data_IF_610042308585
#
_entry.id   IF_610042308585
#
_cell.length_a   1.000
_cell.length_b   1.000
_cell.length_c   1.000
_cell.angle_alpha   90.00
_cell.angle_beta   90.00
_cell.angle_gamma   90.00
#
_symmetry.space_group_name_H-M   'P 1'
#
loop_
_entity.id
_entity.type
_entity.pdbx_description
1 polymer ?
#
# COMPACT_ATOMS: atom_id res chain seq x y z
N UNK A 1 -13.72 14.44 -1.32
CA UNK A 1 -12.60 13.58 -0.64
C UNK A 1 -11.59 13.76 -2.13
N UNK A 2 -11.82 13.17 -3.44
CA UNK A 2 -11.19 13.42 -4.43
C UNK A 2 -11.11 15.14 -4.87
N UNK A 3 -9.38 15.42 -4.84
CA UNK A 3 -8.84 16.37 -4.58
C UNK A 3 -8.33 16.69 -6.56
N UNK A 4 -8.06 17.76 -6.96
CA UNK A 4 -7.40 17.56 -8.34
C UNK A 4 -6.15 17.52 -8.72
N UNK A 5 -5.03 17.24 -7.35
CA UNK A 5 -4.07 16.76 -7.38
C UNK A 5 -4.12 15.31 -7.36
N UNK A 6 -4.88 14.52 -7.37
CA UNK A 6 -5.19 13.11 -7.20
C UNK A 6 -5.31 12.66 -8.45
N UNK A 7 -6.04 13.59 -9.65
CA UNK A 7 -6.15 13.33 -11.25
C UNK A 7 -4.63 13.59 -11.27
N UNK A 8 -3.98 14.61 -11.16
CA UNK A 8 -2.89 15.19 -12.07
C UNK A 8 -1.44 14.22 -11.28
N UNK A 9 -1.46 14.08 -10.42
CA UNK A 9 -0.54 12.79 -10.57
C UNK A 9 -0.88 11.29 -10.15
N UNK A 10 -2.03 11.32 -10.83
CA UNK A 10 -2.46 9.53 -11.03
C UNK A 10 -2.44 8.74 -9.55
N UNK A 11 -3.10 9.18 -8.51
CA UNK A 11 -2.49 8.19 -7.35
C UNK A 11 -3.59 8.95 -6.37
N UNK A 12 -3.47 7.99 -5.91
CA UNK A 12 -3.83 7.70 -3.90
C UNK A 12 -3.33 7.95 -3.25
N UNK A 13 -2.80 8.68 -1.87
CA UNK A 13 -1.87 8.83 -0.98
C UNK A 13 -2.68 8.01 0.17
N UNK A 14 -2.95 7.46 1.03
CA UNK A 14 -3.21 6.97 2.34
C UNK A 14 -2.45 7.03 2.92
N UNK A 15 -2.78 8.49 3.56
CA UNK A 15 -1.59 9.44 4.96
C UNK A 15 -1.98 8.71 6.31
N UNK A 16 -1.16 7.25 6.49
CA UNK A 16 -1.01 7.05 8.35
C UNK A 16 -0.40 7.99 8.96
N UNK A 17 -1.17 8.45 9.90
CA UNK A 17 -0.41 9.38 10.81
C UNK A 17 0.92 8.54 11.53
N UNK A 18 2.01 8.92 11.57
CA UNK A 18 3.49 9.10 12.39
C UNK A 18 4.52 8.04 11.23
N UNK A 19 3.81 7.61 9.82
CA UNK A 19 4.76 7.29 9.29
C UNK A 19 5.32 7.73 8.06
N UNK A 20 5.93 8.83 8.19
CA UNK A 20 6.65 10.08 7.76
C UNK A 20 5.81 10.36 6.52
N UNK A 21 4.50 10.70 6.68
CA UNK A 21 3.53 11.11 5.89
C UNK A 21 3.86 12.25 4.62
N UNK A 22 4.16 13.36 5.80
CA UNK A 22 4.33 14.75 5.02
C UNK A 22 5.60 14.77 4.27
N UNK A 23 6.97 13.76 4.54
CA UNK A 23 7.92 13.73 3.51
C UNK A 23 7.46 13.31 2.26
N UNK A 24 6.58 11.94 2.47
CA UNK A 24 6.18 11.73 1.24
C UNK A 24 4.72 12.44 0.10
N UNK A 25 4.14 13.28 0.94
CA UNK A 25 3.86 13.72 0.31
C UNK A 25 4.08 15.22 -0.07
N UNK A 26 5.17 15.82 0.74
CA UNK A 26 5.99 17.19 -0.28
C UNK A 26 6.79 16.05 -1.89
N UNK A 27 6.92 14.68 -1.55
CA UNK A 27 7.76 14.70 -2.67
C UNK A 27 7.17 14.10 -3.55
N UNK A 28 5.57 13.59 -3.26
CA UNK A 28 4.41 12.62 -4.48
C UNK A 28 3.89 13.79 -5.04
N UNK A 29 3.55 14.41 -4.19
CA UNK A 29 2.45 16.17 -5.00
C UNK A 29 3.21 17.34 -5.26
N UNK A 30 4.76 17.54 -5.11
CA UNK A 30 5.39 18.89 -5.22
C UNK A 30 4.98 19.60 -4.19
N UNK A 31 4.97 19.68 -3.05
CA UNK A 31 4.28 20.45 -2.14
C UNK A 31 5.22 20.79 -0.61
N UNK A 32 4.78 21.82 -0.38
CA UNK A 32 5.33 22.37 0.99
C UNK A 32 4.02 22.21 1.99
N UNK A 33 2.86 22.35 1.76
CA UNK A 33 1.62 22.13 2.46
C UNK A 33 0.96 20.74 2.53
N UNK A 34 0.62 20.55 3.64
CA UNK A 34 -0.18 19.31 4.00
C UNK A 34 -1.75 19.35 3.32
N UNK A 35 -1.76 18.04 2.26
CA UNK A 35 -2.66 18.45 1.34
C UNK A 35 -3.59 16.97 1.31
N UNK A 36 -3.23 15.69 2.38
CA UNK A 36 -3.91 14.92 2.31
C UNK A 36 -4.80 14.57 3.29
N UNK A 37 -4.67 15.04 4.37
CA UNK A 37 -5.29 14.70 5.95
C UNK A 37 -5.27 13.16 6.17
N UNK A 38 -5.81 12.71 7.07
CA UNK A 38 -5.97 11.18 7.18
C UNK A 38 -7.29 10.50 7.24
N UNK A 39 -7.41 10.36 5.96
CA UNK A 39 -8.78 10.26 5.17
C UNK A 39 -8.40 8.85 4.76
N UNK A 40 -9.29 7.38 5.42
CA UNK A 40 -9.62 6.26 5.43
C UNK A 40 -9.23 5.48 3.75
N UNK A 41 -9.28 4.74 3.37
CA UNK A 41 -9.24 4.29 1.94
C UNK A 41 -10.60 3.93 1.58
N UNK A 42 -11.55 3.32 2.79
CA UNK A 42 -12.82 2.78 1.97
C UNK A 42 -13.85 4.30 2.46
N UNK A 43 -13.43 5.35 3.05
CA UNK A 43 -14.07 6.64 2.67
C UNK A 43 -13.95 6.89 1.57
N UNK A 44 -12.64 7.20 0.30
CA UNK A 44 -12.97 6.87 -0.90
C UNK A 44 -13.79 5.87 -1.51
N UNK A 45 -13.12 4.91 -1.44
CA UNK A 45 -14.01 3.82 -2.37
C UNK A 45 -16.01 4.08 -2.20
N UNK A 46 -16.19 4.58 -1.27
CA UNK A 46 -17.47 5.12 -0.85
C UNK A 46 -17.82 5.98 -1.37
N UNK A 47 -16.96 7.00 -1.74
CA UNK A 47 -17.76 8.37 -2.36
C UNK A 47 -17.89 7.94 -4.09
N UNK A 48 -16.62 7.25 -4.55
CA UNK A 48 -16.88 6.74 -5.89
C UNK A 48 -15.73 5.51 -6.12
N UNK A 49 -16.10 3.78 -6.10
CA UNK A 49 -15.06 3.12 -6.27
C UNK A 49 -14.03 3.26 -7.45
N UNK A 50 -15.34 3.18 -8.60
CA UNK A 50 -14.65 3.10 -10.20
C UNK A 50 -12.99 4.29 -10.03
N UNK A 51 -13.31 5.23 -9.25
CA UNK A 51 -12.34 6.38 -9.46
C UNK A 51 -11.34 5.89 -8.54
N UNK A 52 -11.43 5.61 -7.10
CA UNK A 52 -10.45 5.00 -6.50
C UNK A 52 -9.78 4.09 -7.03
N UNK A 53 -10.59 2.82 -7.54
CA UNK A 53 -9.81 1.83 -8.52
C UNK A 53 -8.99 2.37 -9.72
N UNK A 54 -9.33 3.08 -10.32
CA UNK A 54 -8.94 4.00 -11.35
C UNK A 54 -7.00 4.49 -11.39
N UNK A 55 -6.74 4.90 -9.86
CA UNK A 55 -5.67 4.88 -9.33
C UNK A 55 -4.80 4.44 -8.70
N UNK A 56 -3.35 4.18 -8.90
CA UNK A 56 -2.47 3.38 -8.24
C UNK A 56 -2.65 4.31 -6.49
N UNK A 57 -2.94 3.66 -5.53
CA UNK A 57 -3.15 4.02 -4.58
C UNK A 57 -2.53 3.23 -3.64
N UNK A 58 -2.00 4.08 -2.30
CA UNK A 58 -0.99 3.52 -1.68
C UNK A 58 -0.50 3.93 -0.40
N UNK A 59 -0.26 3.16 0.73
CA UNK A 59 0.36 3.76 1.92
C UNK A 59 1.79 3.51 2.33
N UNK A 60 1.83 3.42 3.70
CA UNK A 60 3.32 3.40 4.42
C UNK A 60 2.59 3.28 5.93
N UNK A 61 2.90 2.27 6.36
CA UNK A 61 2.74 1.61 7.99
C UNK A 61 4.32 1.48 8.74
N UNK A 62 4.09 1.65 9.75
CA UNK A 62 5.76 1.52 11.03
C UNK A 62 4.91 0.73 11.92
N UNK A 63 6.35 -0.12 12.30
CA UNK A 63 6.09 -1.12 13.27
C UNK A 63 5.30 -0.56 14.64
N UNK A 64 4.24 -1.02 14.83
CA UNK A 64 3.34 -0.51 15.94
C UNK A 64 4.02 -0.03 17.17
N UNK A 65 4.77 -0.67 17.94
CA UNK A 65 5.58 -0.25 18.93
C UNK A 65 5.83 1.16 18.83
N UNK A 66 7.56 1.15 17.87
CA UNK A 66 7.59 2.92 17.51
C UNK A 66 6.86 3.64 17.25
N UNK A 67 5.38 3.27 16.47
CA UNK A 67 4.60 4.13 16.15
C UNK A 67 3.81 4.89 17.39
N UNK A 68 3.76 3.77 18.29
CA UNK A 68 3.10 4.28 19.97
C UNK A 68 3.64 5.48 20.37
N UNK A 69 5.21 4.80 20.72
CA UNK A 69 6.41 6.12 21.01
C UNK A 69 6.58 7.45 20.51
N UNK A 70 6.08 7.34 19.20
CA UNK A 70 6.35 8.47 18.49
C UNK A 70 5.26 9.42 18.36
N UNK A 71 3.83 8.70 18.13
CA UNK A 71 2.91 9.19 18.89
C UNK A 71 2.65 10.14 20.20
N UNK A 72 3.09 8.89 21.08
CA UNK A 72 2.85 9.66 22.46
C UNK A 72 3.77 11.10 22.62
N UNK A 73 5.41 10.81 22.21
CA UNK A 73 6.17 12.21 22.29
C UNK A 73 5.54 13.61 21.31
N UNK A 74 5.10 13.27 20.08
CA UNK A 74 4.86 13.83 19.56
C UNK A 74 3.61 15.06 19.67
N UNK A 75 2.79 14.19 20.66
CA UNK A 75 0.98 15.22 20.91
C UNK A 75 1.71 15.97 22.21
N UNK A 76 2.67 15.23 23.30
CA UNK A 76 3.44 15.57 24.69
C UNK A 76 4.35 16.72 24.04
N UNK A 77 4.58 17.23 23.19
CA UNK A 77 5.32 18.24 22.49
C UNK A 77 4.09 18.91 22.24
N UNK A 78 2.74 18.89 22.16
CA UNK A 78 1.81 20.04 21.57
C UNK A 78 1.28 19.20 20.30
N UNK A 79 1.91 18.38 19.45
CA UNK A 79 1.28 18.07 18.43
C UNK A 79 1.88 18.86 16.98
N UNK A 80 1.63 19.22 16.18
CA UNK A 80 1.58 19.84 14.43
C UNK A 80 0.76 21.09 14.39
N UNK A 81 -0.53 20.91 15.03
CA UNK A 81 -1.66 21.84 14.72
C UNK A 81 -2.55 22.14 16.55
N UNK A 82 -3.46 23.24 16.65
CA UNK A 82 -3.96 23.78 17.76
C UNK A 82 -4.63 22.65 18.22
N UNK A 83 -5.29 21.70 17.11
CA UNK A 83 -5.87 20.62 17.45
C UNK A 83 -5.27 19.32 18.27
N UNK A 84 -4.82 19.23 17.95
CA UNK A 84 -3.65 17.96 18.54
C UNK A 84 -3.13 18.76 19.83
N UNK A 85 -2.71 20.15 19.81
CA UNK A 85 -2.55 20.30 21.14
C UNK A 85 -3.66 20.57 22.50
N UNK A 86 -5.01 20.74 21.87
CA UNK A 86 -5.84 20.72 22.73
C UNK A 86 -6.06 19.46 23.14
N UNK A 87 -6.58 18.61 22.17
CA UNK A 87 -6.53 17.33 22.58
C UNK A 87 -5.28 16.45 23.26
N UNK A 88 -4.07 16.69 23.64
CA UNK A 88 -3.01 16.33 24.08
C UNK A 88 -3.19 16.93 25.41
N UNK A 89 -3.47 18.29 25.83
CA UNK A 89 -3.79 18.82 27.12
C UNK A 89 -5.05 18.42 27.77
N UNK A 90 -5.72 17.97 27.66
CA UNK A 90 -7.07 17.30 27.99
C UNK A 90 -6.23 15.58 28.42
N UNK A 91 -5.61 14.79 27.24
CA UNK A 91 -6.14 13.36 27.22
C UNK A 91 -4.77 12.76 27.77
N UNK A 92 -3.85 13.58 27.46
CA UNK A 92 -2.41 12.95 27.76
C UNK A 92 -1.28 13.90 29.52
N UNK A 93 -1.61 15.00 29.53
CA UNK A 93 -1.33 15.97 30.78
C UNK A 93 -1.08 14.73 32.02
N UNK A 94 -1.60 14.01 31.83
CA UNK A 94 -1.33 13.58 33.36
C UNK A 94 -0.94 12.29 33.38
N UNK A 95 -0.24 12.05 32.19
CA UNK A 95 0.75 11.07 32.08
C UNK A 95 2.35 11.53 32.11
N UNK A 96 3.09 11.43 33.02
CA UNK A 96 4.64 11.80 32.95
C UNK A 96 5.84 11.16 32.09
N UNK A 97 5.00 9.73 32.11
CA UNK A 97 5.84 8.88 31.34
C UNK A 97 5.32 7.64 29.98
N UNK A 98 5.29 7.27 29.71
CA UNK A 98 5.03 6.44 28.21
C UNK A 98 4.50 5.71 29.05
N UNK A 99 5.33 4.66 29.85
CA UNK A 99 4.78 3.50 30.60
C UNK A 99 3.24 3.35 31.52
N UNK A 100 3.51 5.17 32.35
CA UNK A 100 2.22 5.42 32.66
C UNK A 100 0.72 5.34 32.03
N UNK A 101 1.33 6.46 30.98
CA UNK A 101 0.43 6.44 29.40
C UNK A 101 -0.57 4.53 29.63
N UNK A 102 0.88 4.01 28.82
CA UNK A 102 0.39 2.46 28.38
C UNK A 102 -0.18 1.39 29.18
N UNK A 103 0.05 1.58 30.38
CA UNK A 103 -0.53 1.30 31.57
C UNK A 103 -1.90 1.61 31.94
N UNK A 104 -2.25 2.98 31.67
CA UNK A 104 -3.70 3.64 31.61
C UNK A 104 -4.48 2.80 30.65
N UNK A 105 -4.20 2.10 29.77
CA UNK A 105 -5.05 1.93 28.61
C UNK A 105 -5.61 0.89 29.02
N UNK A 106 -5.63 0.17 29.71
CA UNK A 106 -5.91 -1.39 30.63
C UNK A 106 -7.90 -0.81 31.14
N UNK A 107 -7.48 0.83 31.33
CA UNK A 107 -8.84 0.85 31.60
C UNK A 107 -9.74 1.29 30.57
N UNK A 108 -10.82 0.73 29.93
CA UNK A 108 -11.73 0.42 28.79
C UNK A 108 -11.78 2.10 28.23
N UNK A 109 -12.37 2.41 29.10
CA UNK A 109 -12.69 4.55 28.56
C UNK A 109 -11.62 5.77 28.66
N UNK A 110 -10.33 4.69 28.93
CA UNK A 110 -9.46 5.62 28.58
C UNK A 110 -8.75 5.10 27.13
N UNK A 111 -8.80 3.49 26.77
CA UNK A 111 -8.49 2.94 26.02
C UNK A 111 -9.03 3.83 24.67
N UNK A 112 -10.64 3.23 24.61
CA UNK A 112 -11.56 3.84 23.58
C UNK A 112 -11.27 5.27 23.46
N UNK A 113 -11.12 6.11 23.96
CA UNK A 113 -10.88 7.68 23.75
C UNK A 113 -9.81 7.80 23.30
N UNK A 114 -8.47 7.17 23.45
CA UNK A 114 -6.82 7.35 23.31
C UNK A 114 -7.08 6.48 21.45
N UNK A 115 -7.54 5.91 21.17
CA UNK A 115 -7.43 4.84 20.34
C UNK A 115 -8.77 5.73 18.65
N UNK A 116 -9.58 6.16 19.41
CA UNK A 116 -10.27 7.18 18.82
C UNK A 116 -9.52 8.40 18.43
N UNK A 117 -8.56 8.93 18.74
CA UNK A 117 -7.92 9.66 18.27
C UNK A 117 -7.01 8.98 17.06
N UNK A 118 -6.80 10.22 15.72
CA UNK A 118 -6.28 9.88 14.73
C UNK A 118 -4.56 9.12 14.94
N UNK A 119 -3.94 9.63 15.20
CA UNK A 119 -2.32 9.18 15.97
C UNK A 119 -2.38 8.34 16.53
N UNK A 120 -3.47 7.53 17.26
CA UNK A 120 -3.07 6.31 17.84
C UNK A 120 -4.05 5.10 17.68
N UNK A 121 -5.23 5.33 16.51
CA UNK A 121 -5.64 5.10 15.60
C UNK A 121 -4.77 3.80 14.88
N UNK A 122 -5.39 2.19 14.97
CA UNK A 122 -4.71 1.84 14.60
C UNK A 122 -4.37 1.43 12.97
N UNK A 123 -3.56 1.23 12.85
CA UNK A 123 -3.06 1.19 11.04
C UNK A 123 -4.28 0.57 9.94
N UNK A 124 -4.39 -0.37 9.93
CA UNK A 124 -5.28 -1.24 9.31
C UNK A 124 -6.73 -0.44 9.14
N UNK A 125 -6.98 0.47 10.51
CA UNK A 125 -8.31 0.95 10.43
C UNK A 125 -8.26 1.96 8.83
N UNK A 126 -7.15 2.52 8.42
CA UNK A 126 -7.02 3.74 7.25
C UNK A 126 -6.89 3.32 6.23
N UNK A 127 -6.55 1.57 5.86
CA UNK A 127 -5.97 1.01 4.65
C UNK A 127 -7.08 -0.30 4.41
N UNK A 128 -8.04 -0.86 4.96
CA UNK A 128 -8.19 -1.89 5.14
C UNK A 128 -9.67 -1.50 4.97
N UNK A 129 -11.00 -2.44 4.70
CA UNK A 129 -12.39 -2.52 4.61
C UNK A 129 -12.72 -2.84 6.39
N UNK A 130 -13.98 -3.35 6.69
CA UNK A 130 -14.62 -3.86 7.95
C UNK A 130 -14.31 -5.43 8.33
N UNK A 131 -13.53 -6.20 7.12
CA UNK A 131 -13.61 -7.12 6.63
C UNK A 131 -12.11 -8.08 7.02
N UNK A 132 -11.25 -6.37 7.28
CA UNK A 132 -9.73 -6.29 7.16
C UNK A 132 -9.17 -6.87 6.01
N UNK A 133 -9.50 -6.40 4.51
CA UNK A 133 -9.34 -6.49 3.54
C UNK A 133 -8.47 -5.35 3.28
N UNK A 134 -7.30 -5.63 3.01
CA UNK A 134 -6.32 -4.29 2.33
C UNK A 134 -7.22 -3.71 1.06
N UNK A 135 -7.37 -2.52 1.39
CA UNK A 135 -8.07 -2.10 -0.15
C UNK A 135 -7.34 -0.71 -1.24
N UNK A 136 -5.55 -0.85 -0.79
CA UNK A 136 -5.08 -0.08 -1.39
C UNK A 136 -4.15 -1.49 -2.29
N UNK A 137 -3.23 -0.66 -3.44
CA UNK A 137 -2.52 -1.36 -4.29
C UNK A 137 -1.18 -1.78 -3.63
N UNK A 138 -0.67 -0.64 -2.63
CA UNK A 138 0.95 -0.97 -2.30
C UNK A 138 0.83 -0.68 -0.62
N UNK A 139 1.00 -1.21 0.15
CA UNK A 139 1.60 -1.31 1.66
C UNK A 139 3.51 -0.90 1.70
N UNK A 140 4.18 -0.30 1.69
CA UNK A 140 5.62 0.28 2.09
C UNK A 140 5.46 0.64 3.77
N UNK A 141 6.91 0.43 3.97
CA UNK A 141 7.39 0.11 5.76
C UNK A 141 8.26 1.36 5.68
N UNK A 142 7.79 2.29 7.03
CA UNK A 142 8.62 2.90 6.86
C UNK A 142 10.20 2.68 7.59
N UNK A 143 10.01 1.28 8.13
CA UNK A 143 11.77 0.81 8.63
C UNK A 143 12.47 0.87 7.19
N UNK A 144 11.83 0.15 6.46
CA UNK A 144 12.23 0.11 4.49
C UNK A 144 12.18 1.10 3.09
N UNK A 145 11.55 2.63 4.06
CA UNK A 145 11.27 3.30 3.28
C UNK A 145 12.02 3.76 2.06
N UNK A 146 13.53 3.52 2.33
CA UNK A 146 14.35 3.94 1.19
C UNK A 146 14.00 3.21 -0.51
N UNK A 147 13.64 1.68 -0.01
CA UNK A 147 13.49 0.68 -0.88
C UNK A 147 11.86 0.49 -1.46
N UNK A 148 10.92 0.63 -0.53
CA UNK A 148 9.51 0.50 -0.96
C UNK A 148 9.12 1.92 -1.38
N UNK A 149 9.96 3.03 -1.24
CA UNK A 149 9.71 4.14 -2.39
C UNK A 149 9.96 4.69 -3.54
N UNK A 150 11.01 3.71 -3.82
CA UNK A 150 10.82 3.07 -5.04
C UNK A 150 10.00 2.62 -6.18
N UNK A 151 9.58 1.36 -5.67
CA UNK A 151 8.23 0.92 -6.07
C UNK A 151 7.07 2.55 -6.12
N UNK A 152 7.38 2.96 -5.22
CA UNK A 152 6.39 4.22 -5.69
C UNK A 152 6.78 5.16 -7.17
N UNK A 153 7.86 5.35 -6.86
CA UNK A 153 8.47 5.93 -7.78
C UNK A 153 8.49 5.45 -9.27
N UNK A 154 8.48 4.21 -9.11
CA UNK A 154 8.22 3.46 -10.56
C UNK A 154 6.94 3.27 -11.10
N UNK A 155 6.31 3.19 -10.01
CA UNK A 155 4.79 3.43 -10.47
C UNK A 155 4.27 4.62 -11.09
N UNK A 156 4.86 5.93 -10.43
CA UNK A 156 4.35 6.91 -11.03
C UNK A 156 5.05 7.37 -11.65
N UNK A 157 6.21 6.99 -12.05
CA UNK A 157 7.22 7.41 -12.72
C UNK A 157 7.64 8.90 -12.82
N UNK A 158 8.36 8.98 -11.91
CA UNK A 158 9.08 10.31 -11.43
C UNK A 158 10.56 9.69 -10.76
N UNK A 159 11.30 10.66 -10.49
CA UNK A 159 12.99 10.49 -9.91
C UNK A 159 13.13 11.45 -8.73
N UNK A 160 12.50 11.43 -7.96
CA UNK A 160 12.18 12.73 -7.22
C UNK A 160 12.69 11.58 -5.74
N UNK A 161 13.42 11.82 -4.99
CA UNK A 161 13.56 10.94 -3.89
C UNK A 161 13.29 11.64 -2.16
N UNK A 162 13.07 10.91 -1.34
CA UNK A 162 12.58 11.90 0.08
C UNK A 162 13.70 12.74 0.61
N UNK A 163 13.21 13.84 1.14
CA UNK A 163 13.92 14.68 1.73
C UNK A 163 13.98 14.27 3.37
N UNK A 164 14.72 13.47 3.67
CA UNK A 164 14.84 13.53 5.50
C UNK A 164 14.82 14.84 6.53
N UNK A 165 13.23 15.02 6.74
CA UNK A 165 13.61 15.93 7.22
C UNK A 165 12.22 15.37 8.53
N UNK A 166 12.45 15.33 9.35
CA UNK A 166 12.44 14.96 11.09
C UNK A 166 12.16 13.01 11.44
N UNK A 167 13.79 13.09 11.30
CA UNK A 167 13.89 11.70 12.56
C UNK A 167 13.41 12.36 13.85
N UNK A 168 12.47 11.81 14.72
CA UNK A 168 12.21 12.25 15.73
C UNK A 168 13.40 11.68 16.74
N UNK A 169 13.85 12.29 17.40
CA UNK A 169 14.92 12.28 18.12
C UNK A 169 14.44 11.71 19.40
N UNK A 170 13.92 10.51 19.46
CA UNK A 170 14.02 9.69 20.40
C UNK A 170 14.94 8.15 20.65
N UNK A 171 15.18 7.74 21.57
CA UNK A 171 16.09 6.48 21.34
C UNK A 171 15.00 5.64 21.29
N UNK A 172 15.83 4.62 20.09
CA UNK A 172 15.32 2.75 20.09
C UNK A 172 14.18 2.57 21.07
N UNK A 173 12.95 2.79 20.36
CA UNK A 173 11.63 2.12 21.23
C UNK A 173 11.63 1.06 22.07
N UNK A 174 12.94 0.47 21.66
CA UNK A 174 12.34 -0.82 22.31
C UNK A 174 13.10 -0.25 24.32
N UNK A 175 13.31 0.84 24.30
CA UNK A 175 14.08 1.09 25.44
C UNK A 175 12.64 1.85 26.38
N UNK A 176 11.68 2.10 25.83
CA UNK A 176 10.36 2.59 26.06
C UNK A 176 9.61 1.68 27.06
N UNK A 177 9.40 0.45 26.58
CA UNK A 177 8.70 -0.70 26.59
C UNK A 177 9.62 -1.77 28.11
N UNK A 178 8.66 -2.58 29.02
CA UNK A 178 8.84 -3.25 29.69
C UNK A 178 8.11 -4.10 29.34
N UNK A 179 8.08 -5.89 29.58
CA UNK A 179 7.15 -7.11 29.72
C UNK A 179 5.91 -6.37 29.64
N UNK A 180 5.05 -5.61 30.87
CA UNK A 180 3.54 -5.42 31.16
C UNK A 180 2.91 -4.17 30.03
N UNK A 181 3.64 -3.46 29.06
CA UNK A 181 3.74 -2.31 28.49
C UNK A 181 3.86 -3.08 27.20
N UNK A 182 4.92 -3.72 27.03
CA UNK A 182 4.56 -4.04 25.39
C UNK A 182 3.91 -5.50 24.99
N UNK A 183 3.37 -6.41 26.20
CA UNK A 183 1.81 -7.09 26.03
C UNK A 183 0.86 -6.38 26.01
N UNK A 184 0.73 -5.24 26.31
CA UNK A 184 -0.60 -4.63 26.34
C UNK A 184 -0.20 -3.81 24.77
N UNK A 185 0.49 -3.00 24.57
CA UNK A 185 0.51 -2.98 22.82
C UNK A 185 0.93 -3.95 22.07
N UNK A 186 0.93 -5.37 21.98
CA UNK A 186 1.26 -6.46 21.45
C UNK A 186 -0.66 -6.48 20.76
N UNK A 187 -1.13 -6.69 22.30
CA UNK A 187 -2.72 -7.14 22.23
C UNK A 187 -3.75 -6.02 21.38
N UNK A 188 -3.34 -4.79 21.58
CA UNK A 188 -4.04 -3.51 21.12
C UNK A 188 -3.53 -3.44 19.46
N UNK A 189 -3.24 -4.00 19.00
CA UNK A 189 -2.62 -3.56 17.46
C UNK A 189 -1.93 -4.80 17.18
N UNK A 190 -2.55 -5.71 17.28
CA UNK A 190 -2.71 -6.90 17.22
C UNK A 190 -2.71 -7.33 15.74
N UNK A 191 -3.94 -6.49 14.97
CA UNK A 191 -4.04 -6.73 13.63
C UNK A 191 -3.26 -6.00 12.61
N UNK A 192 -2.79 -4.78 13.52
CA UNK A 192 -1.19 -4.18 12.63
C UNK A 192 -0.03 -5.32 12.65
N UNK A 193 -0.05 -5.86 13.71
CA UNK A 193 1.36 -6.89 13.39
C UNK A 193 1.09 -8.05 12.32
N UNK A 194 -0.14 -8.36 12.42
CA UNK A 194 -0.55 -9.74 11.84
C UNK A 194 -1.14 -8.75 10.18
N UNK A 195 -1.43 -8.00 9.78
CA UNK A 195 -1.75 -7.55 8.74
C UNK A 195 -0.68 -6.76 7.47
N UNK A 196 0.45 -6.18 8.42
CA UNK A 196 1.43 -5.56 7.82
C UNK A 196 2.79 -6.47 8.21
N UNK A 197 2.96 -7.59 8.39
CA UNK A 197 4.27 -8.43 8.69
C UNK A 197 4.96 -8.16 9.47
N UNK A 198 4.71 -7.20 10.38
CA UNK A 198 5.59 -6.99 11.69
C UNK A 198 5.41 -7.84 12.95
N UNK A 199 7.00 -8.21 13.19
CA UNK A 199 6.56 -9.41 13.94
C UNK A 199 7.40 -8.92 15.73
N UNK A 200 6.86 -9.95 16.52
CA UNK A 200 6.83 -9.15 17.99
C UNK A 200 8.30 -9.77 18.49
N UNK A 201 9.46 -9.23 17.69
CA UNK A 201 10.99 -9.19 18.02
C UNK A 201 10.85 -8.00 19.52
N UNK A 202 11.03 -8.72 20.52
CA UNK A 202 11.75 -8.08 21.50
C UNK A 202 12.67 -8.72 22.27
N UNK A 203 13.79 -8.08 22.77
CA UNK A 203 14.85 -8.84 23.61
C UNK A 203 14.71 -10.13 24.08
N UNK A 204 15.62 -10.51 24.48
CA UNK A 204 15.72 -12.13 24.76
C UNK A 204 15.48 -12.49 26.09
N UNK A 205 15.71 -11.08 26.92
CA UNK A 205 15.40 -11.23 28.24
C UNK A 205 14.10 -11.22 28.26
N UNK A 206 13.09 -10.49 27.68
CA UNK A 206 11.03 -10.44 27.73
C UNK A 206 10.59 -11.36 26.97
N UNK A 207 11.34 -12.86 26.27
CA UNK A 207 11.09 -13.84 26.11
C UNK A 207 10.39 -15.28 27.07
N UNK A 208 11.35 -14.79 27.95
CA UNK A 208 10.82 -15.77 29.15
C UNK A 208 9.60 -15.84 30.10
N UNK A 209 8.90 -14.48 30.04
CA UNK A 209 8.01 -14.16 30.51
C UNK A 209 6.38 -13.88 29.38
N UNK A 210 6.38 -14.18 28.06
CA UNK A 210 5.54 -13.83 26.78
C UNK A 210 4.72 -14.90 27.29
N UNK A 211 3.16 -14.50 27.13
CA UNK A 211 1.73 -15.61 26.75
C UNK A 211 2.02 -16.25 25.57
N UNK A 212 2.88 -16.98 25.38
CA UNK A 212 3.59 -18.44 24.74
C UNK A 212 1.57 -18.77 23.81
N UNK A 213 0.99 -18.75 24.61
CA UNK A 213 -0.40 -18.87 23.68
C UNK A 213 -0.74 -18.08 23.23
N UNK A 214 -0.77 -16.19 23.12
CA UNK A 214 -1.07 -15.67 22.49
C UNK A 214 0.04 -14.72 21.31
N UNK A 215 0.99 -15.14 21.71
CA UNK A 215 2.27 -15.65 20.49
C UNK A 215 1.88 -16.60 19.02
N UNK A 216 1.40 -18.07 19.68
CA UNK A 216 1.13 -18.78 18.87
C UNK A 216 -0.07 -18.73 18.09
N UNK A 217 -1.13 -18.27 18.61
CA UNK A 217 -1.94 -17.63 18.14
C UNK A 217 -2.41 -16.23 17.40
N UNK A 218 -1.50 -15.90 17.38
CA UNK A 218 -0.99 -14.49 16.52
C UNK A 218 -0.23 -14.90 15.34
N UNK A 219 0.90 -15.83 14.95
CA UNK A 219 0.92 -16.78 14.24
C UNK A 219 0.54 -17.64 13.52
N UNK A 220 -0.63 -18.43 13.70
CA UNK A 220 -1.38 -19.00 13.06
C UNK A 220 -2.08 -18.16 12.64
N UNK A 221 -2.76 -17.12 12.92
CA UNK A 221 -3.82 -16.03 12.42
C UNK A 221 -3.19 -15.28 11.06
N UNK A 222 -1.82 -15.07 10.91
CA UNK A 222 -0.92 -14.55 10.37
C UNK A 222 -0.59 -15.56 9.30
N UNK A 223 -0.64 -16.83 9.89
CA UNK A 223 -0.13 -18.23 8.71
C UNK A 223 -1.35 -17.85 7.88
N UNK A 224 -2.75 -18.54 8.37
CA UNK A 224 -4.07 -18.14 7.70
C UNK A 224 -4.29 -17.13 6.68
N UNK A 225 -3.69 -15.81 7.31
CA UNK A 225 -3.81 -14.54 6.17
C UNK A 225 -3.41 -14.86 5.27
N UNK A 226 -1.83 -15.24 5.09
CA UNK A 226 -0.72 -15.32 3.89
C UNK A 226 -1.56 -16.19 3.24
N UNK A 227 -1.65 -17.68 4.02
CA UNK A 227 -2.24 -18.72 2.63
C UNK A 227 -3.50 -18.12 2.03
N UNK A 228 -4.44 -17.37 2.67
CA UNK A 228 -5.52 -16.72 2.02
C UNK A 228 -5.23 -15.63 0.34
N UNK A 229 -4.00 -15.03 1.16
CA UNK A 229 -3.35 -13.98 0.01
C UNK A 229 -3.09 -15.05 -1.49
N UNK A 230 -1.83 -16.00 -0.74
CA UNK A 230 -1.68 -16.46 -1.93
C UNK A 230 -2.55 -17.17 -2.61
N UNK A 231 -3.84 -17.47 -2.06
CA UNK A 231 -4.98 -18.65 -2.88
C UNK A 231 -5.80 -17.15 -4.05
N UNK A 232 -5.49 -16.04 -3.40
CA UNK A 232 -5.70 -14.82 -4.15
C UNK A 232 -5.21 -14.96 -4.74
N UNK A 233 -3.58 -14.53 -5.12
CA UNK A 233 -2.83 -14.52 -6.41
C UNK A 233 -2.78 -15.54 -7.26
N UNK A 234 -2.65 -17.12 -6.87
CA UNK A 234 -3.04 -18.05 -7.62
C UNK A 234 -4.06 -18.21 -8.22
N UNK A 235 -5.32 -17.67 -7.99
CA UNK A 235 -6.53 -17.59 -8.97
C UNK A 235 -6.20 -16.59 -9.56
N UNK A 236 -5.44 -15.29 -9.18
CA UNK A 236 -5.65 -14.20 -10.21
C UNK A 236 -4.51 -14.49 -11.66
N UNK A 237 -3.37 -14.76 -11.11
CA UNK A 237 -2.50 -15.96 -11.96
C UNK A 237 -3.15 -17.18 -13.07
N UNK A 238 -4.12 -17.54 -12.69
CA UNK A 238 -4.72 -18.40 -13.27
C UNK A 238 -5.63 -17.75 -14.19
N UNK A 239 -6.64 -16.76 -13.78
CA UNK A 239 -7.20 -15.63 -15.09
C UNK A 239 -6.38 -15.37 -15.60
N UNK A 240 -5.23 -14.79 -15.37
CA UNK A 240 -4.28 -14.01 -16.44
C UNK A 240 -3.75 -15.00 -17.65
N UNK A 241 -3.68 -15.92 -16.74
CA UNK A 241 -2.85 -17.14 -17.57
C UNK A 241 -4.04 -17.75 -19.00
N UNK A 242 -5.22 -17.73 -18.27
CA UNK A 242 -6.24 -18.24 -19.15
C UNK A 242 -6.47 -17.39 -20.53
N UNK A 243 -6.52 -15.42 -19.83
CA UNK A 243 -6.82 -14.39 -20.89
C UNK A 243 -5.49 -14.64 -22.18
N UNK A 244 -4.39 -14.61 -21.63
CA UNK A 244 -2.97 -14.93 -22.54
C UNK A 244 -3.21 -16.36 -23.64
N UNK A 245 -3.99 -17.26 -23.22
CA UNK A 245 -4.02 -18.16 -23.94
C UNK A 245 -5.27 -17.83 -25.00
N UNK A 246 -6.26 -17.28 -24.07
CA UNK A 246 -7.28 -17.17 -25.45
C UNK A 246 -6.59 -15.79 -26.51
N UNK A 247 -5.73 -14.96 -25.99
CA UNK A 247 -4.94 -14.06 -26.97
C UNK A 247 -4.30 -14.50 -28.24
N UNK A 248 -3.32 -16.06 -27.38
CA UNK A 248 -2.77 -16.42 -28.10
C UNK A 248 -3.30 -17.23 -29.58
N UNK A 249 -4.39 -17.93 -29.21
CA UNK A 249 -5.36 -18.65 -29.82
C UNK A 249 -5.84 -17.49 -30.99
N UNK A 250 -6.17 -16.22 -30.48
CA UNK A 250 -6.79 -15.02 -31.68
C UNK A 250 -5.00 -14.70 -32.54
N UNK A 251 -4.50 -15.13 -31.80
CA UNK A 251 -3.14 -14.62 -32.61
C UNK A 251 -3.02 -15.42 -34.13
N UNK A 252 -2.68 -16.80 -33.47
CA UNK A 252 -2.30 -17.97 -34.59
C UNK A 252 -3.18 -18.02 -35.88
N UNK A 253 -5.09 -17.40 -35.46
CA UNK A 253 -5.77 -17.27 -36.11
C UNK A 253 -5.82 -16.17 -37.72
N UNK A 254 -5.26 -15.15 -36.72
CA UNK A 254 -4.74 -14.04 -37.59
C UNK A 254 -3.64 -14.35 -38.29
N UNK A 255 -2.85 -14.76 -37.46
CA UNK A 255 -1.47 -15.37 -38.71
C UNK A 255 -2.02 -16.33 -39.40
N UNK A 256 -2.43 -17.28 -39.20
CA UNK A 256 -3.14 -18.16 -40.56
C UNK A 256 -3.82 -17.33 -41.65
N UNK A 257 -4.47 -16.60 -41.33
CA UNK A 257 -5.35 -15.62 -42.57
C UNK A 257 -4.26 -15.23 -43.22
N UNK A 258 -3.31 -14.42 -41.96
CA UNK A 258 -2.23 -13.60 -43.21
C UNK A 258 -1.39 -14.51 -43.98
N UNK A 259 -1.28 -15.59 -44.09
CA UNK A 259 -0.70 -16.45 -44.70
C UNK A 259 -1.54 -16.88 -46.03
N UNK A 260 -2.57 -17.35 -45.56
CA UNK A 260 -3.42 -17.63 -46.70
C UNK A 260 -3.66 -15.93 -47.66
N UNK A 261 -4.06 -14.91 -47.25
CA UNK A 261 -4.08 -13.64 -47.96
C UNK A 261 -2.83 -13.41 -48.58
N UNK A 262 -1.54 -13.87 -48.22
CA UNK A 262 -0.20 -13.50 -48.44
C UNK A 262 -0.40 -14.76 -50.23
N UNK A 263 -0.12 -15.93 -49.64
CA UNK A 263 -0.20 -17.04 -50.77
C UNK A 263 -1.11 -16.57 -51.89
N UNK A 264 -2.26 -15.89 -51.44
CA UNK A 264 -3.25 -15.68 -52.79
C UNK A 264 -2.74 -14.22 -53.78
N UNK A 265 -2.10 -13.43 -52.72
CA UNK A 265 -1.56 -12.43 -53.66
C UNK A 265 -0.29 -12.84 -54.12
N UNK A 266 0.42 -13.52 -54.04
CA UNK A 266 1.43 -14.02 -55.00
C UNK A 266 1.20 -14.99 -56.03
N UNK A 267 0.08 -15.57 -56.06
CA UNK A 267 -0.88 -16.26 -57.19
C UNK A 267 -1.04 -15.02 -57.71
N UNK A 268 -1.82 -14.26 -57.50
CA UNK A 268 -2.67 -13.10 -58.44
C UNK A 268 -1.17 -12.15 -59.17
N UNK A 269 -0.32 -11.75 -58.83
CA UNK A 269 0.79 -11.27 -59.10
C UNK A 269 1.81 -12.11 -59.91
N UNK A 270 1.42 -13.62 -59.81
CA UNK A 270 1.97 -14.41 -60.92
C UNK A 270 0.78 -14.31 -62.33
N UNK A 271 0.07 -14.23 -61.77
CA UNK A 271 -1.20 -14.02 -62.91
C UNK A 271 -0.88 -12.57 -63.64
N UNK A 272 -0.62 -11.95 -63.17
CA UNK A 272 -0.68 -10.53 -63.62
C UNK A 272 0.45 -10.32 -64.46
N UNK A 273 2.06 -11.06 -64.38
CA UNK A 273 2.70 -10.95 -65.04
C UNK A 273 3.11 -12.11 -65.97
N UNK A 274 2.15 -12.87 -66.04
CA UNK A 274 1.40 -13.71 -67.08
C UNK A 274 1.17 -12.77 -68.23
N UNK A 275 0.06 -12.59 -67.66
CA UNK A 275 -0.79 -11.38 -68.70
C UNK A 275 -0.17 -10.20 -69.35
N UNK A 276 0.72 -9.48 -68.64
CA UNK A 276 1.62 -8.71 -69.47
C UNK A 276 2.50 -9.35 -70.00
N UNK A 277 3.89 -10.13 -70.04
CA UNK A 277 3.92 -10.92 -70.93
C UNK A 277 3.24 -11.93 -71.76
N UNK A 278 1.89 -12.20 -72.13
CA UNK A 278 1.24 -12.40 -73.35
C UNK A 278 0.80 -10.96 -74.24
N UNK A 279 0.39 -10.30 -73.14
CA UNK A 279 -0.01 -8.70 -73.67
C UNK A 279 1.25 -8.55 -75.02
N UNK A 280 2.20 -7.87 -74.25
CA UNK A 280 3.76 -8.07 -74.97
C UNK A 280 3.60 -8.95 -76.31
N UNK A 281 3.98 -10.42 -75.88
CA UNK A 281 3.83 -10.97 -77.00
C UNK A 281 2.79 -10.73 -78.01
N UNK A 282 1.67 -10.61 -78.25
CA UNK A 282 0.71 -9.64 -79.21
C UNK A 282 0.91 -8.67 -79.45
N UNK A 283 1.55 -7.82 -78.93
CA UNK A 283 1.72 -6.55 -79.23
C UNK A 283 2.91 -6.32 -80.22
N UNK A 284 3.61 -7.46 -80.32
CA UNK A 284 5.04 -7.65 -80.95
C UNK A 284 5.14 -8.65 -82.33
N UNK A 285 4.04 -9.77 -82.09
CA UNK A 285 4.54 -10.26 -83.18
C UNK A 285 2.57 -10.97 -83.61
N UNK A 286 1.96 -9.63 -83.45
CA UNK A 286 0.55 -9.80 -83.94
C UNK A 286 0.41 -8.94 -84.92
N UNK A 287 0.76 -9.20 -86.15
CA UNK A 287 0.17 -8.87 -87.31
C UNK A 287 -0.10 -10.06 -87.98
#
# INVERSE_FOLDING_TARGET
>A
MFKDYHDKYGCIFIHVPKVAGTSIERVVFETDKWLVGHVRALDYINQDKNKFESYFSFAFVRNPFDRMVSAFHYLKKGGGNNGDKIWADENLKNFDTFEQFVLALKNKNIKDKILSWQHFTPQYKFICDENKNILVNFIGKLENINNDFKIVKNELNFDRNLIHSNSSKHEIFSNYYNEKTYNIIAKLYKEDFTLFDYDLEYKESIYKNLDVQFLLNMYKEKLFSKNKEIEKLRLSQFKKNKEINSQNNIILQQTNQIHNLNTTLENKNQLLITKENLLNFQNNYGK
#
